data_IF_827453165664
#
_entry.id   IF_827453165664
#
_cell.length_a   1.000
_cell.length_b   1.000
_cell.length_c   1.000
_cell.angle_alpha   90.00
_cell.angle_beta   90.00
_cell.angle_gamma   90.00
#
_symmetry.space_group_name_H-M   'P 1'
#
loop_
_entity.id
_entity.type
_entity.pdbx_description
1 polymer ?
#
# COMPACT_ATOMS: atom_id res chain seq x y z
N UNK A 1 40.62 19.29 -33.32
CA UNK A 1 39.21 18.99 -33.82
C UNK A 1 39.03 17.47 -32.83
N UNK A 2 40.12 16.76 -32.19
CA UNK A 2 39.73 15.51 -30.73
C UNK A 2 39.23 15.79 -29.91
N UNK A 3 38.88 17.21 -29.18
CA UNK A 3 38.96 17.01 -28.27
C UNK A 3 37.83 17.01 -27.76
N UNK A 4 36.82 17.34 -28.65
CA UNK A 4 35.29 18.02 -28.92
C UNK A 4 34.76 16.62 -28.77
N UNK A 5 35.22 15.68 -29.51
CA UNK A 5 34.66 13.86 -29.83
C UNK A 5 35.01 13.26 -28.69
N UNK A 6 36.16 13.35 -27.62
CA UNK A 6 36.25 12.82 -26.63
C UNK A 6 35.38 13.06 -25.35
N UNK A 7 34.79 14.42 -25.37
CA UNK A 7 33.75 14.89 -24.62
C UNK A 7 32.26 14.63 -24.94
N UNK A 8 31.97 13.80 -26.11
CA UNK A 8 30.71 13.73 -26.78
C UNK A 8 30.36 12.15 -25.99
N UNK A 9 31.40 11.66 -26.30
CA UNK A 9 31.21 9.72 -25.89
C UNK A 9 31.92 9.72 -24.55
N UNK A 10 32.28 10.89 -23.61
CA UNK A 10 32.44 10.28 -22.11
C UNK A 10 31.01 10.76 -21.43
N UNK A 11 29.73 11.29 -21.97
CA UNK A 11 28.66 11.92 -21.91
C UNK A 11 27.57 10.93 -22.19
N UNK A 12 27.91 9.55 -23.26
CA UNK A 12 26.73 8.66 -23.59
C UNK A 12 26.84 7.99 -22.75
N UNK A 13 27.91 7.28 -21.39
CA UNK A 13 28.17 6.46 -20.74
C UNK A 13 27.04 6.30 -19.26
N UNK A 14 26.00 7.81 -19.37
CA UNK A 14 25.21 8.06 -18.40
C UNK A 14 23.95 8.32 -18.88
N UNK A 15 24.15 7.43 -19.53
CA UNK A 15 22.27 6.45 -20.12
C UNK A 15 21.86 5.90 -18.55
N UNK A 16 21.13 6.56 -18.09
CA UNK A 16 21.13 5.86 -16.74
C UNK A 16 19.50 4.41 -17.25
N UNK A 17 19.61 3.50 -17.42
CA UNK A 17 19.06 2.38 -17.89
C UNK A 17 18.06 2.49 -16.53
N UNK A 18 16.74 3.13 -16.84
CA UNK A 18 15.12 3.25 -16.33
C UNK A 18 15.31 1.91 -16.43
N UNK A 19 14.86 1.76 -15.02
CA UNK A 19 14.55 0.20 -14.48
C UNK A 19 12.87 0.20 -14.91
N UNK A 20 12.79 -0.72 -16.14
CA UNK A 20 11.25 -1.09 -16.77
C UNK A 20 10.79 -2.47 -15.51
N UNK A 21 10.29 -1.33 -15.24
CA UNK A 21 9.99 -2.66 -13.79
C UNK A 21 8.72 -3.15 -13.90
N UNK A 22 8.53 -4.16 -13.72
CA UNK A 22 7.98 -5.64 -14.01
C UNK A 22 6.35 -4.82 -13.95
N UNK A 23 5.85 -4.10 -15.25
CA UNK A 23 4.73 -3.61 -14.74
C UNK A 23 3.36 -4.98 -15.25
N UNK A 24 2.65 -4.70 -14.20
CA UNK A 24 1.75 -5.85 -13.61
C UNK A 24 0.98 -5.82 -15.28
N UNK A 25 0.38 -6.74 -16.13
CA UNK A 25 -0.74 -7.30 -16.45
C UNK A 25 -1.75 -6.61 -15.93
N UNK A 26 -3.09 -6.33 -16.70
CA UNK A 26 -4.39 -5.85 -15.71
C UNK A 26 -4.59 -7.31 -15.10
N UNK A 27 -4.81 -8.49 -15.32
CA UNK A 27 -4.85 -9.68 -14.73
C UNK A 27 -4.26 -9.83 -13.66
N UNK A 28 -3.04 -9.28 -13.17
CA UNK A 28 -2.16 -9.18 -12.03
C UNK A 28 -2.59 -8.05 -11.64
N UNK A 29 -3.07 -7.38 -11.74
CA UNK A 29 -3.41 -6.05 -10.84
C UNK A 29 -5.05 -6.43 -10.04
N UNK A 30 -6.00 -6.83 -10.66
CA UNK A 30 -7.27 -7.57 -10.41
C UNK A 30 -6.64 -8.34 -9.60
N UNK A 31 -5.75 -9.71 -9.35
CA UNK A 31 -5.60 -10.16 -8.29
C UNK A 31 -4.75 -9.49 -6.83
N UNK A 32 -4.31 -8.84 -7.15
CA UNK A 32 -3.30 -7.72 -6.17
C UNK A 32 -4.78 -6.93 -5.41
N UNK A 33 -5.47 -6.00 -6.17
CA UNK A 33 -7.32 -5.87 -5.61
C UNK A 33 -8.09 -6.41 -4.64
N UNK A 34 -8.34 -7.92 -5.18
CA UNK A 34 -9.11 -8.87 -4.51
C UNK A 34 -8.10 -8.96 -3.34
N UNK A 35 -6.82 -9.35 -3.04
CA UNK A 35 -6.55 -9.63 -1.74
C UNK A 35 -6.18 -8.42 -0.52
N UNK A 36 -5.62 -7.17 -1.34
CA UNK A 36 -5.98 -5.68 -0.18
C UNK A 36 -8.06 -5.67 0.14
N UNK A 37 -8.24 -5.73 -0.49
CA UNK A 37 -9.88 -5.85 -0.22
C UNK A 37 -10.68 -7.26 0.76
N UNK A 38 -10.01 -8.56 0.78
CA UNK A 38 -9.97 -9.29 1.55
C UNK A 38 -9.45 -9.14 3.14
N UNK A 39 -8.18 -8.47 3.20
CA UNK A 39 -7.90 -8.21 4.35
C UNK A 39 -8.69 -6.92 4.83
N UNK A 40 -8.62 -6.24 4.11
CA UNK A 40 -9.59 -4.54 4.62
C UNK A 40 -11.07 -5.38 5.42
N UNK A 41 -11.46 -6.21 4.77
CA UNK A 41 -13.21 -7.17 5.02
C UNK A 41 -12.54 -7.48 6.09
N UNK A 42 -11.81 -8.65 6.55
CA UNK A 42 -11.37 -9.10 7.62
C UNK A 42 -10.89 -7.97 8.68
N UNK A 43 -10.22 -7.16 8.39
CA UNK A 43 -9.80 -6.57 9.82
C UNK A 43 -11.11 -5.64 10.37
N UNK A 44 -11.34 -4.56 8.93
CA UNK A 44 -12.90 -3.94 9.46
C UNK A 44 -14.02 -4.87 9.97
N UNK A 45 -14.37 -6.02 10.14
CA UNK A 45 -14.82 -6.62 10.14
C UNK A 45 -14.90 -7.16 12.16
N UNK A 46 -13.28 -7.35 12.24
CA UNK A 46 -13.11 -7.62 13.54
C UNK A 46 -12.74 -6.34 14.49
N UNK A 47 -12.24 -5.19 13.99
CA UNK A 47 -13.11 -4.07 14.40
C UNK A 47 -14.53 -3.84 14.84
N UNK A 48 -15.45 -3.84 13.89
CA UNK A 48 -16.17 -3.28 13.90
C UNK A 48 -16.96 -4.44 15.22
N UNK A 49 -16.35 -5.28 15.09
CA UNK A 49 -17.51 -6.99 16.07
C UNK A 49 -17.24 -6.31 17.75
N UNK A 50 -15.33 -6.09 17.39
CA UNK A 50 -15.00 -5.98 19.16
C UNK A 50 -15.46 -4.05 19.68
N UNK A 51 -15.60 -3.22 18.77
CA UNK A 51 -16.67 -2.05 19.44
C UNK A 51 -17.38 -2.29 19.81
N UNK A 52 -18.52 -2.96 18.91
CA UNK A 52 -19.86 -3.09 18.65
C UNK A 52 -19.87 -3.75 20.36
N UNK A 53 -19.43 -5.03 20.68
CA UNK A 53 -19.09 -5.73 21.76
C UNK A 53 -18.81 -4.76 23.19
N UNK A 54 -17.41 -4.06 22.62
CA UNK A 54 -17.49 -2.95 23.77
C UNK A 54 -18.31 -2.14 24.15
N UNK A 55 -19.16 -1.15 23.24
CA UNK A 55 -20.23 -0.29 23.50
C UNK A 55 -21.30 -1.39 23.95
N UNK A 56 -21.71 -2.39 23.55
CA UNK A 56 -22.84 -2.91 24.69
C UNK A 56 -22.41 -3.61 26.08
N UNK A 57 -21.50 -4.44 26.11
CA UNK A 57 -20.57 -4.64 27.19
C UNK A 57 -20.59 -3.50 28.30
N UNK A 58 -19.90 -2.72 28.08
CA UNK A 58 -19.06 -1.64 28.87
C UNK A 58 -20.11 -0.36 29.06
N UNK A 59 -20.83 -0.05 27.92
CA UNK A 59 -21.84 1.36 27.73
C UNK A 59 -22.30 1.26 29.29
N UNK A 60 -23.44 -0.02 29.28
CA UNK A 60 -24.02 0.05 30.82
C UNK A 60 -23.24 0.25 31.64
N UNK A 61 -22.46 -0.53 32.09
CA UNK A 61 -21.22 -1.05 33.06
C UNK A 61 -21.10 0.28 33.72
N UNK A 62 -19.73 1.05 32.81
CA UNK A 62 -19.25 2.21 33.08
C UNK A 62 -20.40 3.24 33.59
N UNK A 63 -21.57 3.27 32.89
CA UNK A 63 -22.74 4.53 33.33
C UNK A 63 -23.43 3.95 34.58
N UNK A 64 -23.32 2.74 35.09
CA UNK A 64 -23.73 2.05 36.12
C UNK A 64 -22.76 2.71 37.32
N UNK A 65 -21.52 2.68 37.30
CA UNK A 65 -20.60 2.30 38.17
C UNK A 65 -19.95 4.11 38.77
N UNK A 66 -20.96 4.98 37.82
CA UNK A 66 -20.84 6.55 37.72
C UNK A 66 -21.95 7.41 39.10
N UNK A 67 -23.06 6.44 38.70
CA UNK A 67 -23.85 6.85 39.68
C UNK A 67 -23.95 6.08 40.35
#
# INVERSE_FOLDING_TARGET
MSDEKMKNEATQENEVMYEEGIVLTDAQKKSQRARNIAIGLVLGGLVVLFYGATVVKFGPEILQRAM
#
